data_IF_228338046387
#
_entry.id   IF_228338046387
#
_cell.length_a   1.000
_cell.length_b   1.000
_cell.length_c   1.000
_cell.angle_alpha   90.00
_cell.angle_beta   90.00
_cell.angle_gamma   90.00
#
_symmetry.space_group_name_H-M   'P 1'
#
loop_
_entity.id
_entity.type
_entity.pdbx_description
1 polymer ?
#
# COMPACT_ATOMS: atom_id res chain seq x y z
N UNK A 1 -0.14 15.31 -8.68
CA UNK A 1 -0.40 14.09 -7.37
C UNK A 1 0.20 14.29 -6.44
N UNK A 2 0.39 14.11 -5.49
CA UNK A 2 1.25 13.66 -4.11
C UNK A 2 0.86 11.83 -4.47
N UNK A 3 2.27 11.36 -4.06
CA UNK A 3 2.36 9.79 -4.55
C UNK A 3 2.94 9.20 -3.18
N UNK A 4 2.49 8.07 -2.92
CA UNK A 4 3.40 7.54 -1.57
C UNK A 4 3.18 6.10 -2.75
N UNK A 5 5.01 5.87 -2.39
CA UNK A 5 5.10 4.17 -2.97
C UNK A 5 5.88 3.30 -1.47
N UNK A 6 5.22 2.44 -1.20
CA UNK A 6 5.09 1.53 0.16
C UNK A 6 5.98 0.59 -0.33
N UNK A 7 7.67 0.70 -0.04
CA UNK A 7 8.21 -0.33 -1.01
C UNK A 7 8.38 -1.42 0.12
N UNK A 8 7.67 -2.61 0.05
CA UNK A 8 7.81 -3.69 0.78
C UNK A 8 8.90 -4.70 0.23
N UNK A 9 9.80 -4.25 -0.33
CA UNK A 9 11.35 -5.11 -0.73
C UNK A 9 12.08 -5.44 0.52
N UNK A 10 12.02 -6.60 0.92
CA UNK A 10 13.05 -6.81 2.55
C UNK A 10 14.47 -7.41 2.24
N UNK A 11 14.54 -7.53 1.29
CA UNK A 11 16.07 -8.06 0.57
C UNK A 11 16.76 -6.79 -0.02
N UNK A 12 17.35 -6.25 0.94
CA UNK A 12 18.59 -4.86 0.25
C UNK A 12 19.54 -5.68 -1.30
N UNK A 13 19.17 -6.74 -1.49
CA UNK A 13 20.20 -7.39 -2.36
C UNK A 13 19.51 -7.53 -3.88
N UNK A 14 18.00 -6.87 -3.67
CA UNK A 14 17.00 -7.40 -4.79
C UNK A 14 16.80 -5.60 -5.67
N UNK A 15 18.39 -5.11 -5.84
CA UNK A 15 18.35 -4.06 -6.26
C UNK A 15 17.73 -3.92 -7.39
N UNK A 16 16.99 -4.79 -7.88
CA UNK A 16 16.21 -5.04 -9.50
C UNK A 16 15.50 -4.07 -8.99
N UNK A 17 14.35 -4.62 -7.96
CA UNK A 17 13.28 -4.23 -7.71
C UNK A 17 13.12 -2.72 -6.94
N UNK A 18 14.23 -2.06 -6.21
CA UNK A 18 14.45 -0.76 -6.25
C UNK A 18 15.02 -0.09 -7.20
N UNK A 19 15.55 -0.52 -7.69
CA UNK A 19 15.95 0.13 -9.60
C UNK A 19 14.31 0.85 -10.02
N UNK A 20 13.80 -0.20 -10.46
CA UNK A 20 12.11 -0.14 -11.18
C UNK A 20 11.81 0.80 -10.14
N UNK A 21 11.78 1.03 -8.99
CA UNK A 21 10.47 1.85 -8.09
C UNK A 21 11.42 3.28 -7.86
N UNK A 22 12.69 3.43 -8.24
CA UNK A 22 13.24 4.83 -8.64
C UNK A 22 12.99 5.15 -9.75
N UNK A 23 13.03 4.65 -10.91
CA UNK A 23 13.07 5.01 -12.34
C UNK A 23 11.68 5.41 -12.22
N UNK A 24 10.42 4.53 -11.89
CA UNK A 24 8.46 4.93 -11.83
C UNK A 24 8.83 6.55 -11.14
N UNK A 25 9.46 6.43 -9.84
CA UNK A 25 9.62 7.80 -9.24
C UNK A 25 10.27 8.78 -9.94
N UNK A 26 11.20 8.79 -10.65
CA UNK A 26 11.66 9.77 -11.65
C UNK A 26 10.73 10.06 -12.94
N UNK A 27 10.31 9.13 -13.42
CA UNK A 27 9.55 9.31 -14.47
C UNK A 27 7.92 10.35 -14.16
N UNK A 28 7.25 9.61 -12.92
CA UNK A 28 6.35 10.62 -12.46
C UNK A 28 6.43 11.54 -11.54
N UNK A 29 7.65 12.18 -11.20
CA UNK A 29 8.34 13.56 -10.91
C UNK A 29 8.67 14.67 -12.31
N UNK A 30 9.27 13.74 -13.54
CA UNK A 30 9.19 14.02 -14.61
C UNK A 30 7.49 14.60 -15.32
N UNK A 31 6.58 14.25 -14.25
CA UNK A 31 5.37 14.52 -14.91
C UNK A 31 4.66 15.32 -13.89
N UNK A 32 5.46 15.86 -13.32
CA UNK A 32 4.85 17.04 -11.84
C UNK A 32 3.90 16.76 -11.11
N UNK A 33 4.74 14.98 -10.62
CA UNK A 33 3.85 14.86 -9.45
C UNK A 33 5.17 14.57 -8.49
N UNK A 34 4.64 14.93 -6.93
CA UNK A 34 5.18 14.71 -5.57
C UNK A 34 5.28 13.13 -5.15
N UNK A 35 6.75 12.83 -5.45
CA UNK A 35 6.55 10.50 -5.07
C UNK A 35 7.45 11.10 -3.93
N UNK A 36 6.74 10.25 -3.13
CA UNK A 36 7.84 10.03 -1.61
C UNK A 36 7.61 8.33 -1.36
N UNK A 37 8.99 7.68 -1.60
CA UNK A 37 9.28 5.95 -1.50
C UNK A 37 9.44 5.87 -0.37
N UNK A 38 8.73 5.34 0.45
CA UNK A 38 8.76 4.47 1.84
C UNK A 38 9.55 3.19 1.66
N UNK A 39 10.77 3.33 2.36
CA UNK A 39 11.18 1.38 2.28
C UNK A 39 11.48 1.28 3.72
N UNK A 40 10.60 0.35 3.65
CA UNK A 40 9.66 -0.01 4.75
C UNK A 40 10.54 -1.25 5.53
N UNK A 41 11.99 -1.51 5.03
CA UNK A 41 12.90 -2.13 5.57
C UNK A 41 13.98 -1.26 6.77
N UNK A 42 13.48 0.17 6.01
CA UNK A 42 14.20 0.60 7.01
C UNK A 42 13.82 1.41 7.87
N UNK A 43 12.56 0.94 7.74
CA UNK A 43 11.71 1.63 8.94
C UNK A 43 11.66 0.60 10.17
N UNK A 44 11.31 1.44 11.11
CA UNK A 44 10.97 0.79 12.73
C UNK A 44 9.44 0.27 12.65
N UNK A 45 9.15 -0.78 12.48
CA UNK A 45 7.80 -1.42 12.37
C UNK A 45 7.83 -2.41 13.40
N UNK A 46 6.90 -2.50 14.37
CA UNK A 46 6.54 -3.15 15.05
C UNK A 46 5.26 -3.93 14.40
N UNK A 47 4.74 -5.40 14.55
CA UNK A 47 3.63 -6.02 14.84
C UNK A 47 2.24 -5.21 15.44
N UNK A 48 1.54 -5.36 14.33
CA UNK A 48 -0.16 -5.17 14.99
C UNK A 48 -0.17 -6.15 16.02
N UNK A 49 -0.64 -5.63 17.18
CA UNK A 49 -1.29 -6.88 18.42
C UNK A 49 -2.79 -7.31 18.37
N UNK A 50 -3.32 -6.32 17.77
CA UNK A 50 -4.66 -6.44 17.59
C UNK A 50 -5.29 -5.49 18.82
N UNK A 51 -4.70 -5.18 19.55
CA UNK A 51 -5.12 -4.34 20.38
C UNK A 51 -6.41 -3.35 20.61
N UNK A 52 -6.41 -2.75 19.43
CA UNK A 52 -7.73 -1.75 19.51
C UNK A 52 -7.73 -0.17 20.02
N UNK A 53 -6.24 -0.12 20.27
CA UNK A 53 -5.60 1.06 20.92
C UNK A 53 -6.09 2.28 20.12
N UNK A 54 -5.92 1.98 19.01
CA UNK A 54 -5.95 2.94 17.97
C UNK A 54 -7.47 3.42 17.89
N UNK A 55 -8.94 2.89 18.35
CA UNK A 55 -9.91 3.12 17.98
C UNK A 55 -10.70 3.42 19.46
N UNK A 56 -9.58 3.26 20.63
CA UNK A 56 -10.58 3.59 21.70
C UNK A 56 -9.55 4.77 23.08
N UNK A 57 -7.99 4.78 22.30
CA UNK A 57 -7.48 5.32 23.60
C UNK A 57 -6.39 6.45 22.90
N UNK A 58 -6.11 6.18 21.44
CA UNK A 58 -5.42 7.29 20.25
C UNK A 58 -6.43 7.28 19.38
N UNK A 59 -7.83 7.57 19.42
CA UNK A 59 -8.26 7.76 18.20
C UNK A 59 -7.42 8.42 16.73
N UNK A 60 -7.55 7.20 15.76
CA UNK A 60 -6.91 7.85 14.51
C UNK A 60 -5.15 7.61 14.32
N UNK A 61 -4.55 6.89 15.60
CA UNK A 61 -3.12 6.90 15.75
C UNK A 61 -2.79 5.57 16.03
N UNK A 62 -1.72 4.55 16.51
CA UNK A 62 -1.51 3.48 16.71
C UNK A 62 -1.11 3.82 17.92
N UNK A 63 -1.39 2.82 19.12
CA UNK A 63 -0.58 3.03 20.78
C UNK A 63 1.07 3.01 20.81
N UNK A 64 1.27 2.05 19.50
CA UNK A 64 2.76 1.75 20.08
C UNK A 64 3.46 2.86 18.49
N UNK A 65 4.32 3.41 19.64
CA UNK A 65 5.47 4.36 19.03
C UNK A 65 6.21 3.39 18.50
N UNK A 66 6.04 3.45 16.77
CA UNK A 66 6.46 2.98 15.48
C UNK A 66 6.90 3.65 13.89
N UNK A 67 7.15 3.68 13.55
CA UNK A 67 7.09 4.88 12.15
C UNK A 67 5.70 4.43 11.27
N UNK A 68 5.01 3.11 11.79
CA UNK A 68 3.90 3.30 11.50
C UNK A 68 2.72 4.40 11.36
N UNK A 69 3.36 5.25 12.00
CA UNK A 69 2.44 6.48 12.41
C UNK A 69 2.73 7.09 11.01
N UNK A 70 3.99 7.47 10.96
CA UNK A 70 4.30 8.33 9.50
C UNK A 70 4.02 7.65 8.56
N UNK A 71 3.78 6.41 8.19
CA UNK A 71 3.21 5.29 7.05
C UNK A 71 1.84 5.78 6.75
N UNK A 72 1.08 5.76 7.98
CA UNK A 72 -0.20 6.47 8.04
C UNK A 72 -0.92 7.73 7.64
N UNK A 73 0.57 8.53 8.35
CA UNK A 73 0.16 10.11 7.72
C UNK A 73 0.75 10.40 6.44
N UNK A 74 1.56 10.06 5.80
CA UNK A 74 1.90 9.90 4.41
C UNK A 74 0.77 9.30 3.28
N UNK A 75 0.64 8.29 3.92
CA UNK A 75 -0.77 7.32 3.45
C UNK A 75 -2.11 8.66 3.26
N UNK A 76 -3.09 9.21 3.99
CA UNK A 76 -3.83 9.98 4.37
C UNK A 76 -3.74 11.22 3.82
N UNK A 77 -2.16 11.51 3.78
CA UNK A 77 -2.20 12.69 2.62
C UNK A 77 -1.94 12.63 1.03
N UNK A 78 -1.46 11.45 0.69
CA UNK A 78 -1.71 11.38 -0.80
C UNK A 78 -2.73 11.45 -1.47
N UNK A 79 -2.85 11.82 -2.85
CA UNK A 79 -3.48 11.21 -3.96
C UNK A 79 -4.03 10.20 -4.37
N UNK A 80 -2.60 9.28 -4.60
CA UNK A 80 -2.56 7.99 -5.00
C UNK A 80 -1.27 7.23 -4.25
N UNK A 81 -1.32 5.81 -3.52
CA UNK A 81 -0.60 5.00 -2.84
C UNK A 81 -0.12 3.72 -3.77
N UNK A 82 1.37 3.69 -4.21
CA UNK A 82 1.40 2.50 -4.54
C UNK A 82 2.11 1.45 -3.31
N UNK A 83 1.40 -0.02 -3.34
CA UNK A 83 1.91 -0.75 -2.74
C UNK A 83 3.02 -1.55 -3.40
N UNK A 84 3.85 -1.39 -3.05
CA UNK A 84 5.08 -2.71 -4.00
C UNK A 84 5.96 -3.43 -3.41
N UNK A 85 5.72 -5.18 -4.09
CA UNK A 85 6.31 -5.86 -3.32
C UNK A 85 6.65 -7.45 -4.34
N UNK A 86 7.64 -7.73 -3.66
CA UNK A 86 8.04 -8.80 -4.57
C UNK A 86 6.87 -9.91 -3.78
N UNK A 87 6.67 -10.98 -4.41
CA UNK A 87 5.63 -12.29 -4.62
C UNK A 87 6.47 -12.93 -3.27
N UNK A 88 6.01 -13.22 -2.64
CA UNK A 88 7.14 -14.06 -1.29
C UNK A 88 5.89 -15.21 -0.96
N UNK A 89 6.25 -16.57 -1.20
CA UNK A 89 5.21 -17.66 -0.64
C UNK A 89 3.85 -17.37 -1.11
N UNK A 90 3.75 -16.97 -2.39
CA UNK A 90 2.11 -16.82 -2.42
C UNK A 90 1.53 -15.51 -2.45
N UNK A 91 1.76 -14.83 -1.46
CA UNK A 91 1.30 -13.22 -1.30
C UNK A 91 2.85 -12.39 -1.20
N UNK A 92 1.84 -11.08 -1.00
CA UNK A 92 2.87 -10.02 -0.99
C UNK A 92 3.90 -10.15 0.24
N UNK A 93 5.22 -9.77 0.60
CA UNK A 93 5.79 -9.98 1.62
C UNK A 93 5.52 -9.45 2.93
N UNK A 94 5.88 -10.07 3.97
CA UNK A 94 5.81 -9.67 5.08
C UNK A 94 5.76 -8.65 6.12
N UNK A 95 6.86 -8.12 5.59
CA UNK A 95 7.23 -6.67 5.70
C UNK A 95 6.84 -5.72 5.36
N UNK A 96 5.36 -5.95 3.77
CA UNK A 96 4.23 -4.84 3.58
C UNK A 96 3.38 -5.22 4.20
N UNK A 97 2.66 -6.67 4.72
CA UNK A 97 1.82 -7.28 5.06
C UNK A 97 1.60 -6.15 6.68
N UNK A 98 3.10 -5.95 6.99
CA UNK A 98 3.11 -5.75 8.83
C UNK A 98 2.81 -4.32 8.93
N UNK A 99 3.36 -3.40 7.59
CA UNK A 99 3.03 -1.75 7.28
C UNK A 99 1.52 -1.80 7.47
N UNK A 100 0.73 -2.99 6.33
CA UNK A 100 -0.77 -3.17 5.61
C UNK A 100 -1.54 -3.39 7.20
N UNK A 101 -1.22 -4.25 7.98
CA UNK A 101 -1.57 -4.00 9.07
C UNK A 101 -1.96 -3.33 10.41
N UNK A 102 -1.32 -2.01 10.24
CA UNK A 102 -1.26 -1.28 11.04
C UNK A 102 -1.81 0.01 10.26
N UNK A 103 -2.88 -0.11 8.67
CA UNK A 103 -3.75 0.88 8.47
C UNK A 103 -4.82 1.24 8.82
N UNK A 104 -5.13 -0.05 10.53
CA UNK A 104 -6.49 -0.05 11.57
C UNK A 104 -6.96 1.40 11.84
N UNK A 105 -5.32 2.78 11.86
CA UNK A 105 -5.78 3.67 12.71
C UNK A 105 -6.46 4.73 11.67
N UNK A 106 -6.23 3.79 10.34
CA UNK A 106 -7.39 5.17 9.58
C UNK A 106 -8.79 4.95 9.18
N UNK A 107 -9.50 3.85 9.76
CA UNK A 107 -10.74 3.73 9.61
C UNK A 107 -11.26 3.39 11.46
N UNK A 108 -12.72 3.38 11.03
CA UNK A 108 -13.99 3.64 12.24
C UNK A 108 -13.84 2.08 12.58
N UNK A 109 -14.09 1.76 14.12
CA UNK A 109 -14.28 0.30 14.59
C UNK A 109 -15.88 -0.17 14.10
N UNK A 110 -17.04 1.15 13.32
CA UNK A 110 -18.34 1.00 13.02
C UNK A 110 -18.02 0.52 12.29
N UNK A 111 -19.24 -0.37 11.48
CA UNK A 111 -19.61 -1.30 10.27
C UNK A 111 -20.93 -0.18 9.93
N UNK A 112 -20.61 -0.81 8.06
CA UNK A 112 -21.69 -0.47 7.34
C UNK A 112 -21.92 -1.64 6.31
N UNK A 113 -23.26 -1.55 5.35
CA UNK A 113 -23.06 -2.87 4.26
C UNK A 113 -22.80 -2.29 3.42
N UNK A 114 -21.38 -2.76 2.65
CA UNK A 114 -21.21 -1.89 1.18
C UNK A 114 -21.13 -3.39 0.25
N UNK A 115 -21.89 -3.10 -1.40
CA UNK A 115 -22.01 -4.18 -1.67
C UNK A 115 -22.30 -5.91 -1.07
N UNK A 116 -23.27 -6.25 -0.35
CA UNK A 116 -23.59 -6.89 0.73
C UNK A 116 -22.13 -7.98 1.56
N UNK A 117 -21.09 -6.64 2.00
CA UNK A 117 -19.93 -7.14 2.78
C UNK A 117 -19.93 -5.71 4.15
N UNK A 118 -19.53 -6.47 4.75
CA UNK A 118 -19.49 -5.76 6.09
C UNK A 118 -18.21 -4.90 6.00
N UNK A 119 -18.12 -3.35 6.19
CA UNK A 119 -16.96 -2.61 5.81
C UNK A 119 -16.90 -1.69 6.77
N UNK A 120 -15.90 -1.32 7.40
CA UNK A 120 -15.49 -0.25 8.29
C UNK A 120 -16.05 1.26 7.58
N UNK A 121 -16.86 1.88 8.64
CA UNK A 121 -16.67 3.40 8.44
C UNK A 121 -15.60 4.69 7.95
N UNK A 122 -15.27 5.30 7.22
CA UNK A 122 -14.83 5.64 6.66
C UNK A 122 -14.32 7.21 8.43
N UNK A 123 -12.96 7.23 8.11
CA UNK A 123 -12.50 8.16 9.44
C UNK A 123 -12.00 9.51 8.57
N UNK A 124 -11.96 9.55 7.52
CA UNK A 124 -11.55 10.82 6.82
C UNK A 124 -12.37 11.16 5.62
N UNK A 125 -12.72 12.45 5.09
CA UNK A 125 -13.22 12.66 4.01
C UNK A 125 -12.88 12.26 2.77
N UNK A 126 -11.70 11.84 2.42
CA UNK A 126 -11.25 11.36 1.39
C UNK A 126 -9.73 10.51 1.33
N UNK A 127 -10.00 9.56 0.93
CA UNK A 127 -8.99 8.60 1.06
C UNK A 127 -8.26 8.28 -0.45
N UNK A 128 -6.50 7.96 -0.47
CA UNK A 128 -5.83 7.90 -2.01
C UNK A 128 -6.26 6.68 -2.45
N UNK A 129 -6.27 7.06 -3.81
CA UNK A 129 -6.57 5.79 -4.94
C UNK A 129 -5.40 4.89 -4.71
N UNK A 130 -5.50 3.69 -4.81
CA UNK A 130 -4.45 2.38 -4.07
C UNK A 130 -3.74 1.61 -5.58
N UNK A 131 -2.92 1.45 -5.63
CA UNK A 131 -2.28 0.56 -6.71
C UNK A 131 -1.49 -0.64 -6.38
N UNK A 132 -1.67 -1.60 -7.46
CA UNK A 132 -0.23 -2.64 -6.44
C UNK A 132 0.86 -3.30 -7.79
N UNK A 133 1.69 -3.19 -7.03
CA UNK A 133 3.21 -3.57 -8.53
C UNK A 133 3.75 -4.56 -7.19
N UNK A 134 3.86 -5.82 -8.50
CA UNK A 134 3.97 -7.22 -7.87
C UNK A 134 5.47 -7.70 -8.59
N UNK A 135 6.58 -7.90 -7.95
CA UNK A 135 7.59 -8.67 -8.75
C UNK A 135 7.42 -10.29 -8.26
N UNK A 136 7.01 -11.32 -9.49
CA UNK A 136 6.76 -12.33 -9.56
C UNK A 136 8.33 -13.10 -9.50
N UNK A 137 7.82 -13.67 -8.33
CA UNK A 137 8.90 -14.92 -7.80
C UNK A 137 9.43 -16.15 -8.80
N UNK A 138 10.19 -17.08 -8.81
CA UNK A 138 9.25 -18.36 -9.26
C UNK A 138 8.49 -19.12 -9.07
N UNK A 139 8.07 -19.20 -8.29
CA UNK A 139 7.06 -19.98 -7.90
C UNK A 139 5.73 -19.34 -7.49
N UNK A 140 5.47 -18.12 -8.01
CA UNK A 140 4.62 -17.44 -8.00
C UNK A 140 3.96 -17.89 -9.32
N UNK A 141 2.20 -17.97 -9.20
CA UNK A 141 1.40 -17.89 -10.57
C UNK A 141 0.68 -16.81 -10.78
N UNK A 142 -0.87 -17.18 -11.76
CA UNK A 142 -1.47 -16.11 -11.98
C UNK A 142 -2.67 -16.29 -10.76
N UNK A 143 -2.72 -17.01 -10.16
CA UNK A 143 -3.80 -17.47 -9.28
C UNK A 143 -3.22 -16.71 -7.65
N UNK A 144 -1.76 -16.52 -7.09
CA UNK A 144 -1.37 -15.90 -6.14
C UNK A 144 -1.89 -14.21 -6.53
N UNK A 145 -1.54 -14.17 -8.12
CA UNK A 145 -1.73 -12.75 -8.28
C UNK A 145 -2.83 -12.23 -8.31
N UNK A 146 -3.92 -13.09 -8.32
CA UNK A 146 -5.29 -12.41 -8.69
C UNK A 146 -5.65 -12.52 -6.82
N UNK A 147 -5.42 -13.44 -6.17
CA UNK A 147 -5.74 -13.83 -4.74
C UNK A 147 -5.17 -12.26 -4.18
N UNK A 148 -4.11 -11.96 -4.06
CA UNK A 148 -3.61 -10.73 -4.33
C UNK A 148 -4.39 -9.71 -3.91
N UNK A 149 -4.88 -9.12 -5.82
CA UNK A 149 -5.16 -8.14 -5.97
C UNK A 149 -6.69 -8.24 -5.13
N UNK A 150 -7.46 -9.46 -5.60
CA UNK A 150 -8.41 -9.73 -4.91
C UNK A 150 -8.66 -8.78 -3.51
N UNK A 151 -7.79 -8.82 -2.44
CA UNK A 151 -7.26 -8.89 -0.59
C UNK A 151 -7.03 -7.40 -0.99
N UNK A 152 -6.39 -6.34 -2.27
CA UNK A 152 -6.21 -5.39 -1.90
C UNK A 152 -7.00 -4.33 -2.50
N UNK A 153 -8.29 -4.74 -3.20
CA UNK A 153 -9.28 -4.53 -4.08
C UNK A 153 -10.61 -4.21 -3.11
N UNK A 154 -10.21 -5.32 -2.06
CA UNK A 154 -11.47 -5.42 -0.52
C UNK A 154 -11.17 -4.19 0.15
N UNK A 155 -9.65 -3.91 0.42
CA UNK A 155 -9.11 -2.64 1.29
C UNK A 155 -9.74 -1.61 0.73
N UNK A 156 -9.82 -1.06 -0.58
CA UNK A 156 -9.66 -0.13 -1.56
C UNK A 156 -11.65 0.11 -0.89
N UNK A 157 -12.22 -0.96 -0.78
CA UNK A 157 -13.81 -0.61 -0.29
C UNK A 157 -13.74 -0.19 1.07
N UNK A 158 -13.29 -0.98 1.85
CA UNK A 158 -13.05 -0.86 3.57
C UNK A 158 -12.51 0.76 3.54
N UNK A 159 -11.40 1.48 3.20
CA UNK A 159 -10.96 2.71 2.46
C UNK A 159 -12.12 3.61 1.60
N UNK A 160 -12.90 3.04 0.96
CA UNK A 160 -14.15 4.07 0.34
C UNK A 160 -12.82 4.89 -1.06
N UNK A 161 -12.49 4.28 -1.38
CA UNK A 161 -11.67 4.17 -2.72
C UNK A 161 -11.36 3.69 -3.07
N UNK A 162 -10.66 3.94 -4.85
CA UNK A 162 -10.33 3.03 -5.74
C UNK A 162 -9.40 2.08 -5.67
N UNK A 163 -9.50 0.75 -5.95
CA UNK A 163 -8.16 -0.17 -6.82
C UNK A 163 -7.95 0.46 -8.25
N UNK A 164 -7.04 1.02 -8.23
CA UNK A 164 -7.06 1.38 -9.87
C UNK A 164 -6.30 0.01 -10.40
N UNK A 165 -4.82 -0.40 -10.33
CA UNK A 165 -4.95 -1.86 -10.87
C UNK A 165 -3.37 -2.66 -9.82
N UNK A 166 -3.24 -3.46 -10.80
CA UNK A 166 -1.95 -4.46 -10.17
C UNK A 166 -1.50 -4.59 -11.89
N UNK A 167 -0.04 -4.31 -11.36
CA UNK A 167 0.96 -4.33 -12.23
C UNK A 167 2.09 -5.21 -11.97
N UNK A 168 3.20 -5.61 -12.58
CA UNK A 168 4.22 -6.74 -12.40
C UNK A 168 5.29 -5.26 -12.94
N UNK A 169 6.66 -6.28 -12.02
CA UNK A 169 7.74 -5.61 -12.25
C UNK A 169 8.42 -5.94 -13.87
N UNK A 170 7.83 -6.78 -14.20
CA UNK A 170 8.06 -6.96 -15.76
C UNK A 170 7.27 -6.42 -16.98
N UNK A 171 6.64 -5.41 -16.39
CA UNK A 171 5.83 -4.58 -17.77
C UNK A 171 6.62 -3.13 -17.77
N UNK A 172 6.90 -2.66 -18.19
CA UNK A 172 7.85 -1.43 -18.92
C UNK A 172 7.26 -0.65 -17.94
N UNK A 173 8.58 0.25 -17.40
CA UNK A 173 8.33 1.59 -16.47
C UNK A 173 7.42 2.57 -16.75
N UNK A 174 7.58 2.47 -18.09
CA UNK A 174 6.82 3.86 -18.64
C UNK A 174 5.43 3.39 -19.11
N UNK A 175 4.95 2.27 -18.91
CA UNK A 175 3.68 1.97 -18.98
C UNK A 175 3.03 2.11 -17.72
N UNK A 176 3.56 2.08 -16.65
CA UNK A 176 3.11 1.94 -15.35
C UNK A 176 3.04 3.78 -14.58
N UNK A 177 3.83 4.69 -15.54
CA UNK A 177 3.84 5.81 -15.29
C UNK A 177 2.99 6.47 -16.07
N UNK A 178 2.38 5.85 -17.21
CA UNK A 178 1.40 6.94 -18.27
C UNK A 178 -0.05 6.39 -17.33
N UNK A 179 0.05 5.01 -16.84
CA UNK A 179 -1.35 4.61 -16.27
C UNK A 179 -1.57 5.91 -15.09
N UNK A 180 -0.62 5.98 -14.33
CA UNK A 180 -0.79 6.71 -13.25
C UNK A 180 -0.91 8.13 -13.42
N UNK A 181 -0.52 8.55 -15.05
CA UNK A 181 -0.31 9.61 -15.28
C UNK A 181 -2.19 10.36 -15.24
N UNK A 182 -2.63 9.17 -15.69
CA UNK A 182 -4.32 9.42 -16.14
C UNK A 182 -5.51 9.23 -15.36
N UNK A 183 -4.99 8.86 -13.71
CA UNK A 183 -5.75 8.99 -12.86
C UNK A 183 -5.90 10.77 -12.20
#
# INVERSE_FOLDING_TARGET
MKITILNGNPNANNVKFDNYLKELSDLLESSNHTVTILKLREMDLKYCMGCFGCWVKTPGECVVADDSRDICREYINSDFVLFASPIIMGFTSALLKKAHDKHIPLIHPYLEIVRNEFHHLARYEKYPMIGLLLEKSKGADEEDIKIISNIYMRDAINLKTSFCFTRLTTDPVEGVANEINRL
#
